data_IF_062057023626
#
_entry.id   IF_062057023626
#
_cell.length_a   1.000
_cell.length_b   1.000
_cell.length_c   1.000
_cell.angle_alpha   90.00
_cell.angle_beta   90.00
_cell.angle_gamma   90.00
#
_symmetry.space_group_name_H-M   'P 1'
#
loop_
_entity.id
_entity.type
_entity.pdbx_description
1 polymer ?
#
# COMPACT_ATOMS: atom_id res chain seq x y z
N UNK A 1 12.96 16.30 18.07
CA UNK A 1 13.79 14.87 17.69
C UNK A 1 13.32 14.33 16.37
N UNK A 2 12.30 13.78 15.74
CA UNK A 2 11.73 13.26 14.65
C UNK A 2 12.80 13.99 13.22
N UNK A 3 13.01 15.27 13.12
CA UNK A 3 13.28 15.98 11.94
C UNK A 3 14.48 15.04 11.81
N UNK A 4 15.61 15.60 12.74
CA UNK A 4 16.90 14.69 13.10
C UNK A 4 17.22 13.69 12.28
N UNK A 5 16.59 13.15 12.58
CA UNK A 5 16.25 11.03 11.60
C UNK A 5 16.06 11.29 10.39
N UNK A 6 15.01 12.20 10.10
CA UNK A 6 14.50 12.30 8.67
C UNK A 6 15.83 13.10 7.78
N UNK A 7 16.26 14.07 8.59
CA UNK A 7 17.40 14.45 7.82
C UNK A 7 19.38 13.96 7.41
N UNK A 8 19.00 13.01 8.81
CA UNK A 8 19.53 11.79 8.32
C UNK A 8 20.02 11.19 7.20
N UNK A 9 18.07 10.54 7.22
CA UNK A 9 17.79 9.78 6.00
C UNK A 9 18.27 10.52 4.69
N UNK A 10 17.58 11.27 4.52
CA UNK A 10 17.91 12.23 3.27
C UNK A 10 19.48 12.42 3.08
N UNK A 11 20.14 12.33 3.74
CA UNK A 11 21.31 12.62 3.51
C UNK A 11 22.83 11.44 3.21
N UNK A 12 21.56 10.22 3.38
CA UNK A 12 22.14 8.92 3.05
C UNK A 12 22.91 8.82 1.55
N UNK A 13 23.81 8.45 0.97
CA UNK A 13 23.82 8.43 -0.51
C UNK A 13 23.40 7.31 -1.04
N UNK A 14 22.81 6.26 -0.57
CA UNK A 14 21.82 5.58 -1.16
C UNK A 14 20.28 5.97 -1.35
N UNK A 15 20.37 7.26 -0.50
CA UNK A 15 19.22 8.27 -0.95
C UNK A 15 18.89 9.14 -1.83
N UNK A 16 20.27 9.83 -1.96
CA UNK A 16 20.71 10.63 -3.11
C UNK A 16 20.87 9.81 -4.40
N UNK A 17 21.58 8.79 -4.43
CA UNK A 17 21.19 7.93 -5.30
C UNK A 17 20.12 7.88 -5.95
N UNK A 18 19.20 7.39 -5.38
CA UNK A 18 17.30 7.01 -5.40
C UNK A 18 16.97 7.83 -6.09
N UNK A 19 17.25 9.10 -5.17
CA UNK A 19 16.21 10.37 -5.81
C UNK A 19 16.61 11.09 -7.07
N UNK A 20 18.10 10.82 -7.19
CA UNK A 20 18.45 11.41 -8.30
C UNK A 20 18.39 10.35 -10.09
N UNK A 21 18.64 9.34 -9.75
CA UNK A 21 18.84 8.60 -10.71
C UNK A 21 17.53 8.76 -11.74
N UNK A 22 18.02 8.84 -12.97
CA UNK A 22 16.85 9.15 -14.03
C UNK A 22 16.15 7.44 -14.37
N UNK A 23 16.35 6.48 -13.85
CA UNK A 23 15.66 5.45 -14.35
C UNK A 23 14.78 4.75 -12.90
N UNK A 24 15.87 4.58 -11.95
CA UNK A 24 15.21 3.77 -10.59
C UNK A 24 14.08 4.76 -10.07
N UNK A 25 13.92 5.62 -9.87
CA UNK A 25 13.12 6.71 -9.80
C UNK A 25 12.11 6.48 -10.26
N UNK A 26 12.03 6.71 -11.15
CA UNK A 26 10.61 6.73 -12.02
C UNK A 26 10.05 5.03 -12.50
N UNK A 27 11.06 4.10 -11.99
CA UNK A 27 10.65 2.56 -12.39
C UNK A 27 10.20 2.38 -10.96
N UNK A 28 10.10 2.84 -9.92
CA UNK A 28 10.05 3.15 -8.30
C UNK A 28 8.75 3.35 -8.28
N UNK A 29 8.42 4.37 -9.20
CA UNK A 29 7.18 5.46 -8.98
C UNK A 29 5.89 4.45 -10.18
N UNK A 30 6.50 3.99 -11.02
CA UNK A 30 5.31 3.25 -12.08
C UNK A 30 5.02 2.11 -11.59
N UNK A 31 5.93 1.29 -10.83
CA UNK A 31 5.81 -0.03 -10.27
C UNK A 31 4.69 0.30 -9.27
N UNK A 32 5.12 1.34 -8.43
CA UNK A 32 4.11 1.72 -7.36
C UNK A 32 2.75 2.28 -7.46
N UNK A 33 2.56 2.67 -8.65
CA UNK A 33 1.24 2.88 -9.34
C UNK A 33 0.28 1.89 -9.74
N UNK A 34 1.31 1.21 -10.47
CA UNK A 34 0.59 -0.21 -11.21
C UNK A 34 0.02 -1.47 -10.16
N UNK A 35 1.27 -1.20 -8.85
CA UNK A 35 0.83 -2.36 -8.23
C UNK A 35 0.07 -1.82 -7.14
N UNK A 36 -0.25 -0.59 -6.79
CA UNK A 36 -1.43 -0.22 -6.05
C UNK A 36 -2.59 -0.05 -6.76
N UNK A 37 -2.64 -0.13 -8.43
CA UNK A 37 -3.89 0.44 -8.92
C UNK A 37 -4.45 -1.40 -8.85
N UNK A 38 -3.54 -2.23 -9.06
CA UNK A 38 -3.85 -3.42 -9.35
C UNK A 38 -4.42 -4.37 -7.87
N UNK A 39 -3.76 -3.79 -6.52
CA UNK A 39 -4.24 -4.30 -4.91
C UNK A 39 -5.83 -3.37 -4.79
N UNK A 40 -5.61 -1.60 -5.11
CA UNK A 40 -7.39 -1.13 -4.69
C UNK A 40 -8.16 -2.16 -5.57
N UNK A 41 -7.83 -2.27 -7.10
CA UNK A 41 -8.77 -2.96 -7.90
C UNK A 41 -9.46 -4.30 -7.76
N UNK A 42 -8.56 -5.35 -7.56
CA UNK A 42 -9.02 -6.52 -6.42
C UNK A 42 -9.93 -6.47 -5.00
N UNK A 43 -9.18 -5.16 -4.43
CA UNK A 43 -10.01 -5.22 -3.21
C UNK A 43 -11.48 -4.50 -3.29
N UNK A 44 -11.59 -3.81 -4.38
CA UNK A 44 -12.76 -3.12 -4.62
C UNK A 44 -13.92 -4.04 -5.68
N UNK A 45 -13.10 -5.31 -6.30
CA UNK A 45 -13.80 -6.25 -6.92
C UNK A 45 -14.57 -6.99 -5.62
N UNK A 46 -13.91 -7.45 -4.74
CA UNK A 46 -14.08 -8.47 -3.42
C UNK A 46 -15.08 -7.26 -3.16
N UNK A 47 -15.43 -6.25 -2.63
CA UNK A 47 -16.29 -5.21 -1.87
C UNK A 47 -17.39 -5.32 -2.58
N UNK A 48 -17.45 -4.66 -4.22
CA UNK A 48 -18.66 -4.70 -5.02
C UNK A 48 -19.09 -6.25 -4.90
N UNK A 49 -18.38 -7.68 -4.73
CA UNK A 49 -19.49 -8.99 -4.47
C UNK A 49 -19.58 -9.30 -2.96
N UNK A 50 -19.46 -8.50 -2.09
CA UNK A 50 -19.64 -8.49 -0.90
C UNK A 50 -21.47 -7.59 -1.12
N UNK A 51 -20.64 -6.36 -1.58
CA UNK A 51 -22.42 -5.83 -1.73
C UNK A 51 -23.10 -6.09 -2.70
N UNK A 52 -22.85 -7.22 -3.38
CA UNK A 52 -23.97 -7.56 -4.55
C UNK A 52 -23.65 -7.08 -5.64
N UNK A 53 -22.62 -6.41 -6.20
CA UNK A 53 -22.81 -5.40 -7.57
C UNK A 53 -21.56 -6.34 -8.26
N UNK A 54 -21.99 -7.07 -9.54
CA UNK A 54 -21.26 -7.55 -9.95
C UNK A 54 -20.47 -9.22 -9.31
N UNK A 55 -19.91 -9.80 -10.29
CA UNK A 55 -19.80 -11.57 -9.90
C UNK A 55 -20.32 -12.32 -9.22
N UNK A 56 -22.10 -12.36 -9.39
CA UNK A 56 -22.90 -12.65 -8.27
C UNK A 56 -22.95 -14.14 -8.58
N UNK A 57 -22.48 -14.85 -9.84
CA UNK A 57 -22.20 -16.05 -9.81
C UNK A 57 -21.34 -16.91 -9.42
N UNK A 58 -20.48 -16.49 -9.02
CA UNK A 58 -18.90 -17.19 -8.01
C UNK A 58 -19.14 -16.86 -6.50
N UNK A 59 -19.00 -17.90 -6.01
CA UNK A 59 -18.87 -17.87 -4.22
C UNK A 59 -18.21 -17.20 -3.84
N UNK A 60 -18.58 -16.78 -2.88
CA UNK A 60 -17.41 -15.26 -1.89
C UNK A 60 -16.18 -16.40 -1.53
N UNK A 61 -16.90 -17.57 -1.24
CA UNK A 61 -15.02 -18.20 -1.00
C UNK A 61 -14.33 -18.64 -2.59
N UNK A 62 -14.96 -18.77 -3.37
CA UNK A 62 -13.94 -19.32 -4.43
C UNK A 62 -13.11 -17.86 -5.11
N UNK A 63 -13.90 -16.64 -4.75
CA UNK A 63 -13.44 -15.50 -5.30
C UNK A 63 -12.84 -14.99 -4.55
N UNK A 64 -12.64 -15.17 -3.39
CA UNK A 64 -11.84 -14.98 -2.21
C UNK A 64 -10.50 -16.03 -3.01
N UNK A 65 -10.53 -17.10 -2.63
CA UNK A 65 -9.27 -17.97 -2.46
C UNK A 65 -8.08 -17.59 -4.14
N UNK A 66 -9.53 -16.87 -5.20
CA UNK A 66 -8.37 -17.12 -6.53
C UNK A 66 -8.19 -14.85 -6.26
N UNK A 67 -8.50 -14.33 -5.68
CA UNK A 67 -7.75 -12.85 -6.03
C UNK A 67 -6.82 -12.93 -4.74
N UNK A 68 -7.08 -13.82 -3.48
CA UNK A 68 -6.22 -13.18 -2.29
C UNK A 68 -4.95 -13.42 -2.92
N UNK A 69 -4.38 -14.03 -3.36
CA UNK A 69 -2.52 -14.59 -3.46
C UNK A 69 -1.95 -13.26 -4.39
N UNK A 70 -2.89 -12.58 -5.76
CA UNK A 70 -2.58 -11.33 -6.28
C UNK A 70 -2.95 -10.20 -5.35
N UNK A 71 -4.20 -9.76 -4.44
CA UNK A 71 -3.95 -8.88 -3.10
C UNK A 71 -2.67 -8.74 -2.55
N UNK A 72 -2.24 -10.16 -2.05
CA UNK A 72 -1.15 -10.34 -1.16
C UNK A 72 -0.13 -9.57 -2.26
N UNK A 73 0.32 -10.21 -3.26
CA UNK A 73 1.51 -9.57 -4.01
C UNK A 73 1.57 -8.40 -4.55
N UNK A 74 0.42 -7.61 -4.66
CA UNK A 74 -0.02 -6.35 -5.17
C UNK A 74 0.50 -5.84 -4.26
N UNK A 75 -0.38 -5.85 -2.77
CA UNK A 75 -0.06 -5.21 -1.70
C UNK A 75 1.31 -5.10 -1.15
N UNK A 76 2.39 -5.91 -0.80
CA UNK A 76 3.82 -6.22 -0.39
C UNK A 76 4.42 -5.32 -1.57
N UNK A 77 4.39 -5.72 -2.72
CA UNK A 77 5.19 -4.54 -4.03
C UNK A 77 5.06 -3.44 -3.71
N UNK A 78 3.24 -2.73 -3.68
CA UNK A 78 3.09 -1.57 -3.37
C UNK A 78 3.64 -0.58 -1.99
N UNK A 79 3.69 -1.29 -1.16
CA UNK A 79 4.09 -1.02 0.39
C UNK A 79 5.40 -1.04 0.68
N UNK A 80 6.44 -1.91 -0.17
CA UNK A 80 8.02 -1.69 -0.29
C UNK A 80 8.12 -0.73 -1.21
N UNK A 81 7.64 -0.78 -2.78
CA UNK A 81 7.80 0.12 -3.22
C UNK A 81 7.26 2.02 -2.98
N UNK A 82 6.52 1.61 -2.03
CA UNK A 82 6.35 3.67 -1.38
C UNK A 82 6.78 3.91 -0.16
N UNK A 83 7.77 2.68 0.45
CA UNK A 83 8.42 3.08 1.67
C UNK A 83 9.67 3.24 0.86
N UNK A 84 10.40 2.89 -0.18
CA UNK A 84 11.63 2.84 -1.18
C UNK A 84 11.49 4.76 -1.77
N UNK A 85 9.86 4.90 -2.00
CA UNK A 85 9.88 6.47 -2.41
C UNK A 85 9.99 7.30 -1.55
N UNK A 86 9.07 6.96 -0.22
CA UNK A 86 9.23 8.06 0.89
C UNK A 86 10.93 8.03 1.31
N UNK A 87 11.67 6.89 1.42
CA UNK A 87 12.87 6.73 1.72
C UNK A 87 13.79 8.04 0.61
N UNK A 88 13.50 7.87 -0.48
CA UNK A 88 14.38 8.98 -1.75
C UNK A 88 13.94 10.26 -1.22
N UNK A 89 12.82 10.54 -0.36
CA UNK A 89 12.67 12.28 -0.61
C UNK A 89 11.89 12.21 1.06
N UNK A 90 12.41 12.55 2.01
CA UNK A 90 12.04 12.10 3.20
C UNK A 90 11.53 13.15 4.06
N UNK A 91 12.35 14.48 3.61
CA UNK A 91 11.57 15.73 4.55
C UNK A 91 10.93 16.40 3.56
N UNK A 92 10.67 16.20 1.93
CA UNK A 92 9.67 16.52 1.30
C UNK A 92 8.33 15.87 1.57
N UNK A 93 8.39 14.53 2.29
CA UNK A 93 7.10 14.01 2.51
C UNK A 93 6.67 14.01 4.38
N UNK A 94 7.93 14.39 5.40
CA UNK A 94 7.48 14.64 6.45
C UNK A 94 6.49 16.39 6.53
N UNK A 95 6.71 17.07 5.57
CA UNK A 95 6.36 18.39 6.00
C UNK A 95 5.09 18.75 4.99
N UNK A 96 4.67 17.64 4.64
CA UNK A 96 3.35 17.04 3.46
C UNK A 96 2.67 17.19 4.26
N UNK A 97 0.98 17.84 4.73
CA UNK A 97 -0.18 16.98 5.26
C UNK A 97 -0.73 16.06 5.12
N UNK A 98 -0.62 15.76 3.54
CA UNK A 98 -1.54 14.64 2.81
C UNK A 98 -0.87 13.52 3.10
N UNK A 99 0.70 13.53 3.22
CA UNK A 99 1.28 12.20 3.46
C UNK A 99 0.76 11.99 4.68
N UNK A 100 0.76 12.39 6.00
CA UNK A 100 0.34 12.32 7.17
C UNK A 100 -1.07 11.49 7.49
N UNK A 101 -2.08 11.83 6.27
CA UNK A 101 -3.41 12.17 6.30
C UNK A 101 -3.18 10.31 5.83
N UNK A 102 -2.76 10.43 4.59
CA UNK A 102 -2.64 8.91 3.70
C UNK A 102 -2.40 7.80 5.16
N UNK A 103 -0.88 8.30 6.13
CA UNK A 103 -0.77 7.57 6.80
C UNK A 103 -1.33 6.73 8.05
N UNK A 104 -2.23 8.19 8.53
CA UNK A 104 -3.34 7.54 9.67
C UNK A 104 -4.58 6.69 8.53
N UNK A 105 -5.07 7.29 7.58
CA UNK A 105 -5.92 6.49 6.82
C UNK A 105 -5.28 4.78 6.29
N UNK A 106 -4.25 4.62 6.06
CA UNK A 106 -3.73 3.34 6.29
C UNK A 106 -3.40 2.39 7.28
N UNK A 107 -3.16 3.06 8.48
CA UNK A 107 -3.40 2.75 9.95
C UNK A 107 -4.63 2.25 10.07
N UNK A 108 -5.95 3.22 9.71
CA UNK A 108 -7.07 3.08 10.06
C UNK A 108 -7.41 1.19 9.23
N UNK A 109 -7.02 1.46 7.94
CA UNK A 109 -7.44 0.19 7.36
C UNK A 109 -6.74 -1.16 7.60
N UNK A 110 -4.95 -0.89 8.41
CA UNK A 110 -4.51 -2.09 8.78
C UNK A 110 -5.61 -2.95 10.39
N UNK A 111 -5.91 -1.18 10.98
CA UNK A 111 -6.59 -1.90 12.15
C UNK A 111 -7.77 -2.44 11.52
N UNK A 112 -8.92 -2.36 10.81
CA UNK A 112 -10.06 -2.94 9.98
C UNK A 112 -9.88 -4.35 9.47
N UNK A 113 -8.42 -4.54 9.28
CA UNK A 113 -8.34 -5.74 8.56
C UNK A 113 -8.31 -6.81 9.81
N UNK A 114 -7.16 -6.05 10.66
CA UNK A 114 -6.75 -7.11 11.75
C UNK A 114 -8.46 -7.61 12.80
N UNK A 115 -9.30 -6.23 13.10
CA UNK A 115 -10.53 -6.48 13.77
C UNK A 115 -11.01 -7.80 12.61
N UNK A 116 -11.51 -7.54 11.49
CA UNK A 116 -12.08 -8.36 10.84
C UNK A 116 -11.75 -9.43 10.65
N UNK A 117 -10.40 -10.16 10.81
CA UNK A 117 -9.68 -11.01 10.80
C UNK A 117 -9.86 -12.01 12.19
N UNK A 118 -9.90 -10.87 13.58
CA UNK A 118 -9.96 -11.47 15.04
C UNK A 118 -11.18 -11.73 15.69
N UNK A 119 -12.13 -11.05 15.33
CA UNK A 119 -13.56 -11.20 15.32
C UNK A 119 -14.51 -12.02 14.03
N UNK A 120 -14.28 -11.50 12.92
CA UNK A 120 -15.25 -12.36 11.85
C UNK A 120 -14.98 -14.20 11.68
N UNK A 121 -13.11 -14.05 11.61
CA UNK A 121 -12.90 -15.32 11.51
C UNK A 121 -13.11 -16.22 12.25
N UNK A 122 -13.04 -15.77 13.56
CA UNK A 122 -13.17 -16.64 14.89
C UNK A 122 -14.28 -17.18 14.98
N UNK A 123 -15.24 -16.86 14.03
CA UNK A 123 -16.90 -16.65 14.78
C UNK A 123 -17.33 -17.72 13.78
N UNK A 124 -16.74 -17.90 12.51
CA UNK A 124 -17.55 -18.98 11.39
C UNK A 124 -16.66 -20.41 11.62
#
# INVERSE_FOLDING_TARGET
MIRGVFAWADALPSSVWLRESLNAFPILLTSHVLSMALFAGLVMMMDFRLAGIGNRSTSITDAQERLFPYQLVGGIVSFVTGALLFYSKPLTYFSNFHFWLKMLLLLLAFANVAYFHFKTYATV
#
